data_IF_051764959010
#
_entry.id   IF_051764959010
#
_cell.length_a   1.000
_cell.length_b   1.000
_cell.length_c   1.000
_cell.angle_alpha   90.00
_cell.angle_beta   90.00
_cell.angle_gamma   90.00
#
_symmetry.space_group_name_H-M   'P 1'
#
loop_
_entity.id
_entity.type
_entity.pdbx_description
1 polymer ?
#
# COMPACT_ATOMS: atom_id res chain seq x y z
N UNK A 1 -16.88 11.95 -3.20
CA UNK A 1 -15.97 11.97 -4.52
C UNK A 1 -14.55 12.70 -3.84
N UNK A 2 -13.37 12.08 -3.15
CA UNK A 2 -12.24 12.39 -3.00
C UNK A 2 -11.37 13.11 -4.44
N UNK A 3 -11.72 14.71 -4.68
CA UNK A 3 -10.48 14.79 -5.89
C UNK A 3 -9.18 14.39 -5.67
N UNK A 4 -8.17 13.62 -7.32
CA UNK A 4 -6.70 13.37 -6.89
C UNK A 4 -6.64 15.27 -6.62
N UNK A 5 -5.77 14.30 -5.13
CA UNK A 5 -4.99 15.53 -4.40
C UNK A 5 -3.93 15.88 -4.88
N UNK A 6 -3.23 16.98 -5.16
CA UNK A 6 -1.50 17.89 -5.59
C UNK A 6 -0.73 17.10 -4.70
N UNK A 7 0.15 16.60 -4.78
CA UNK A 7 0.79 15.64 -4.52
C UNK A 7 1.93 16.80 -3.38
N UNK A 8 2.04 15.40 -2.34
CA UNK A 8 2.70 15.61 -1.35
C UNK A 8 4.29 16.23 -1.79
N UNK A 9 4.62 17.05 -0.32
CA UNK A 9 6.09 17.55 -0.28
C UNK A 9 7.01 16.41 0.14
N UNK A 10 8.18 16.39 -0.77
CA UNK A 10 8.91 15.21 -0.56
C UNK A 10 9.92 15.62 0.90
N UNK A 11 9.73 15.18 1.71
CA UNK A 11 10.15 15.10 3.07
C UNK A 11 10.71 13.55 3.48
N UNK A 12 12.24 13.47 3.78
CA UNK A 12 12.83 12.10 4.22
C UNK A 12 13.27 12.74 5.52
N UNK A 13 12.83 12.22 6.47
CA UNK A 13 13.46 12.09 8.15
C UNK A 13 14.40 12.23 7.94
N UNK A 14 14.87 12.91 8.80
CA UNK A 14 16.92 13.22 9.16
C UNK A 14 17.44 12.15 9.34
N UNK A 15 16.92 11.19 10.02
CA UNK A 15 17.22 9.69 10.23
C UNK A 15 17.91 8.33 8.85
N UNK A 16 17.53 9.06 7.69
CA UNK A 16 17.44 8.93 6.87
C UNK A 16 18.02 9.23 5.67
N UNK A 17 18.86 10.33 5.83
CA UNK A 17 19.35 11.16 4.89
C UNK A 17 20.77 12.17 5.71
N UNK A 18 21.61 12.99 4.60
CA UNK A 18 22.87 13.23 5.17
C UNK A 18 22.64 14.47 6.24
N UNK A 19 21.31 14.64 6.66
CA UNK A 19 20.63 16.09 7.11
C UNK A 19 20.95 15.36 8.54
N UNK A 20 21.50 14.03 9.64
CA UNK A 20 21.58 14.18 11.08
C UNK A 20 23.49 14.78 10.88
N UNK A 21 23.95 15.50 11.73
CA UNK A 21 25.27 15.92 11.66
C UNK A 21 26.11 15.03 12.16
N UNK A 22 25.35 13.95 13.16
CA UNK A 22 25.83 12.98 14.05
C UNK A 22 25.94 11.43 13.48
N UNK A 23 24.97 11.09 12.40
CA UNK A 23 25.32 10.62 10.80
C UNK A 23 26.65 10.01 10.66
N UNK A 24 27.32 8.83 11.12
CA UNK A 24 28.84 8.95 10.62
C UNK A 24 28.95 7.39 9.51
N UNK A 25 28.08 7.81 8.25
CA UNK A 25 27.94 7.20 6.75
C UNK A 25 27.26 7.51 5.72
N UNK A 26 27.94 7.34 4.84
CA UNK A 26 27.14 7.99 3.58
C UNK A 26 25.43 7.75 3.36
N UNK A 27 24.77 8.43 1.91
CA UNK A 27 23.44 8.11 1.84
C UNK A 27 23.12 6.67 2.46
N UNK A 28 22.37 6.27 2.87
CA UNK A 28 21.44 5.38 3.36
C UNK A 28 20.48 4.76 2.28
N UNK A 29 21.27 3.95 1.50
CA UNK A 29 20.51 3.46 0.61
C UNK A 29 18.93 2.38 0.62
N UNK A 30 18.97 2.21 1.91
CA UNK A 30 17.75 1.47 2.53
C UNK A 30 17.01 2.36 3.16
N UNK A 31 16.94 4.42 2.87
CA UNK A 31 16.37 5.03 3.41
C UNK A 31 14.85 4.81 2.75
N UNK A 32 14.20 4.80 1.89
CA UNK A 32 13.28 4.48 1.55
C UNK A 32 12.20 3.31 2.16
N UNK A 33 12.84 2.17 2.70
CA UNK A 33 12.24 1.62 3.77
C UNK A 33 12.25 1.72 5.36
N UNK A 34 13.05 2.21 5.89
CA UNK A 34 13.58 2.89 6.83
C UNK A 34 12.51 3.81 6.56
N UNK A 35 11.97 4.98 6.24
CA UNK A 35 11.00 5.52 6.05
C UNK A 35 9.39 5.25 6.14
N UNK A 36 9.08 4.20 5.61
CA UNK A 36 7.68 3.76 5.00
C UNK A 36 6.71 4.37 6.36
N UNK A 37 7.06 4.02 7.54
CA UNK A 37 6.55 4.72 8.71
C UNK A 37 5.77 6.23 8.45
N UNK A 38 6.90 7.14 8.68
CA UNK A 38 6.69 8.64 8.25
C UNK A 38 6.12 8.66 6.99
N UNK A 39 6.35 7.97 5.84
CA UNK A 39 5.79 8.16 4.18
C UNK A 39 4.36 7.92 4.44
N UNK A 40 3.76 6.86 5.53
CA UNK A 40 2.39 6.35 5.08
C UNK A 40 1.96 7.02 5.66
N UNK A 41 2.37 8.50 6.80
CA UNK A 41 2.10 9.94 7.97
C UNK A 41 2.37 10.70 6.88
N UNK A 42 2.76 11.33 6.01
CA UNK A 42 3.07 12.40 5.18
C UNK A 42 2.54 12.66 3.98
N UNK A 43 2.77 11.32 2.63
CA UNK A 43 2.66 10.91 1.50
C UNK A 43 0.78 11.55 1.64
N UNK A 44 0.70 11.43 0.37
CA UNK A 44 -1.12 10.90 -0.38
C UNK A 44 -1.29 9.78 -0.03
N UNK A 45 -3.01 9.53 0.37
CA UNK A 45 -3.62 8.14 0.06
C UNK A 45 -4.34 8.14 -0.41
N UNK A 46 -4.70 6.88 -0.93
CA UNK A 46 -6.10 5.95 -1.12
C UNK A 46 -6.48 4.82 -0.41
N UNK A 47 -7.48 5.27 -0.18
CA UNK A 47 -8.50 4.55 1.18
C UNK A 47 -9.78 3.89 0.50
N UNK A 48 -9.67 2.73 -0.08
CA UNK A 48 -10.41 2.19 -0.47
C UNK A 48 -11.69 1.17 0.13
N UNK A 49 -12.58 1.27 0.50
CA UNK A 49 -13.56 0.06 1.83
C UNK A 49 -14.39 -0.48 0.85
N UNK A 50 -14.15 -2.05 0.69
CA UNK A 50 -15.01 -3.35 0.45
C UNK A 50 -15.91 -4.19 1.15
N UNK A 51 -16.60 -4.30 0.97
CA UNK A 51 -17.95 -5.25 2.29
C UNK A 51 -19.02 -6.12 1.76
N UNK A 52 -18.41 -7.08 0.54
CA UNK A 52 -19.84 -7.40 0.13
C UNK A 52 -19.51 -9.13 0.38
N UNK A 53 -18.22 -9.52 1.06
CA UNK A 53 -18.41 -10.92 0.82
C UNK A 53 -18.21 -11.36 2.45
N UNK A 54 -19.58 -12.01 3.07
CA UNK A 54 -19.65 -12.49 4.52
C UNK A 54 -18.66 -12.90 5.04
N UNK A 55 -17.62 -14.03 4.71
CA UNK A 55 -16.13 -14.46 4.90
C UNK A 55 -15.24 -13.52 5.34
N UNK A 56 -15.41 -12.08 4.32
CA UNK A 56 -14.05 -11.38 4.63
C UNK A 56 -14.66 -10.33 5.19
N UNK A 57 -15.96 -9.66 5.42
CA UNK A 57 -16.38 -8.70 6.12
C UNK A 57 -15.81 -6.99 5.42
N UNK A 58 -15.79 -6.23 5.94
CA UNK A 58 -14.83 -5.26 5.40
C UNK A 58 -13.28 -5.04 5.50
N UNK A 59 -12.88 -5.12 4.26
CA UNK A 59 -11.60 -4.73 3.69
C UNK A 59 -11.28 -3.22 3.10
N UNK A 60 -10.16 -3.24 3.69
CA UNK A 60 -9.52 -1.77 2.86
C UNK A 60 -8.35 -1.92 2.53
N UNK A 61 -8.14 -1.55 0.94
CA UNK A 61 -6.96 -1.16 0.40
C UNK A 61 -6.44 0.12 0.69
N UNK A 62 -5.14 0.31 1.20
CA UNK A 62 -4.59 1.80 1.76
C UNK A 62 -3.33 1.87 0.32
N UNK A 63 -3.39 2.53 -0.55
CA UNK A 63 -2.23 2.86 -1.31
C UNK A 63 -1.34 3.85 -0.92
N UNK A 64 -0.20 4.21 -1.26
CA UNK A 64 0.77 5.10 -0.54
C UNK A 64 1.46 5.52 -1.61
N UNK A 65 1.36 7.02 -1.87
CA UNK A 65 2.39 7.04 -3.29
C UNK A 65 3.50 7.42 -2.47
N UNK A 66 4.73 7.01 -2.58
CA UNK A 66 6.30 7.31 -2.08
C UNK A 66 6.98 8.13 -3.18
N UNK A 67 7.47 9.35 -2.64
CA UNK A 67 8.52 10.55 -3.45
C UNK A 67 7.67 10.99 -4.46
N UNK A 68 8.60 12.08 -5.46
CA UNK A 68 7.96 13.33 -5.59
C UNK A 68 6.71 13.50 -6.84
N UNK A 69 6.59 12.07 -7.29
CA UNK A 69 5.93 11.86 -8.39
C UNK A 69 4.61 10.82 -8.20
N UNK A 70 5.00 10.26 -7.53
CA UNK A 70 4.05 9.23 -7.04
C UNK A 70 2.21 9.43 -6.88
N UNK A 71 1.78 9.90 -7.68
CA UNK A 71 -0.23 9.49 -7.15
C UNK A 71 -0.51 8.65 -6.95
N UNK A 72 -1.50 8.44 -6.41
CA UNK A 72 -2.36 7.43 -6.47
C UNK A 72 -4.03 8.07 -7.31
N UNK A 73 -3.83 7.63 -8.71
CA UNK A 73 -4.89 7.58 -9.70
C UNK A 73 -6.27 6.85 -9.31
N UNK A 74 -7.24 7.03 -8.46
CA UNK A 74 -8.06 5.94 -8.27
C UNK A 74 -9.27 6.57 -9.07
N UNK A 75 -9.86 4.93 -9.95
CA UNK A 75 -10.68 4.86 -10.54
C UNK A 75 -12.42 4.42 -10.30
N UNK A 76 -12.19 4.14 -9.11
CA UNK A 76 -13.75 3.65 -8.57
C UNK A 76 -14.08 4.72 -7.86
N UNK A 77 -15.59 4.94 -7.44
CA UNK A 77 -16.57 6.14 -7.02
C UNK A 77 -17.27 4.86 -6.08
N UNK A 78 -17.20 6.19 -4.93
CA UNK A 78 -18.32 5.82 -3.73
C UNK A 78 -19.48 5.05 -4.44
N UNK A 79 -19.79 3.58 -3.72
CA UNK A 79 -20.78 2.85 -4.32
C UNK A 79 -20.63 2.46 -5.15
N UNK A 80 -19.47 2.50 -5.63
CA UNK A 80 -19.67 1.43 -7.06
C UNK A 80 -18.87 0.40 -6.83
N UNK A 81 -19.86 -0.84 -7.40
CA UNK A 81 -19.52 -2.14 -7.02
C UNK A 81 -18.28 -2.93 -7.88
N UNK A 82 -17.43 -3.19 -7.39
CA UNK A 82 -16.59 -4.30 -8.03
C UNK A 82 -16.12 -5.34 -7.86
N UNK A 83 -15.80 -5.95 -8.57
CA UNK A 83 -15.48 -7.60 -8.47
C UNK A 83 -13.69 -7.75 -8.60
N UNK A 84 -13.79 -9.12 -7.58
CA UNK A 84 -11.87 -9.93 -7.49
C UNK A 84 -11.85 -9.27 -9.24
N UNK A 85 -10.56 -8.66 -8.99
CA UNK A 85 -9.19 -8.28 -10.31
C UNK A 85 -10.07 -7.28 -11.41
N UNK A 86 -10.73 -6.25 -10.80
CA UNK A 86 -11.21 -4.94 -10.99
C UNK A 86 -10.55 -4.29 -10.92
N UNK A 87 -10.23 -3.54 -11.97
CA UNK A 87 -9.15 -2.26 -11.65
C UNK A 87 -9.59 -0.94 -10.94
N UNK A 88 -9.33 -0.66 -9.84
CA UNK A 88 -9.35 0.14 -8.59
C UNK A 88 -8.30 1.29 -9.19
N UNK A 89 -7.98 1.36 -9.77
CA UNK A 89 -6.40 2.97 -9.88
C UNK A 89 -5.53 2.47 -10.04
N UNK A 90 -4.55 3.00 -9.75
CA UNK A 90 -3.06 2.81 -10.20
C UNK A 90 -2.42 4.18 -9.46
N UNK A 91 -0.68 3.87 -9.40
CA UNK A 91 -0.03 4.44 -9.26
C UNK A 91 0.78 5.07 -10.71
N UNK A 92 0.96 6.44 -10.79
CA UNK A 92 1.75 7.20 -11.99
C UNK A 92 3.10 7.42 -11.18
N UNK A 93 4.65 6.92 -11.84
CA UNK A 93 5.93 6.97 -12.16
C UNK A 93 6.26 5.86 -10.34
N UNK A 94 7.29 5.46 -10.68
CA UNK A 94 7.88 4.65 -9.43
C UNK A 94 8.15 4.93 -8.33
N UNK A 95 7.58 4.48 -7.17
CA UNK A 95 7.84 4.57 -5.80
C UNK A 95 5.94 4.48 -5.00
N UNK A 96 5.50 3.69 -4.80
CA UNK A 96 4.98 3.45 -4.35
C UNK A 96 4.51 2.22 -3.36
N UNK A 97 3.62 2.42 -2.31
CA UNK A 97 3.54 0.80 -1.38
C UNK A 97 1.98 1.13 -1.34
N UNK A 98 1.45 -0.24 -0.65
CA UNK A 98 0.27 -0.36 -0.68
C UNK A 98 -0.03 -1.61 0.94
N UNK A 99 -0.82 -1.40 1.60
CA UNK A 99 -1.44 -2.00 2.46
C UNK A 99 -2.64 -3.19 2.16
N UNK A 100 -3.21 -3.96 2.65
CA UNK A 100 -4.93 -4.33 2.33
C UNK A 100 -4.50 -4.74 4.31
N UNK A 101 -5.66 -4.24 4.53
CA UNK A 101 -6.30 -4.36 5.95
C UNK A 101 -7.50 -5.30 6.19
N UNK A 102 -7.73 -5.89 6.81
CA UNK A 102 -8.96 -7.28 6.92
C UNK A 102 -9.16 -7.17 8.44
N UNK A 103 -10.61 -7.38 9.02
CA UNK A 103 -10.74 -7.14 10.61
C UNK A 103 -10.25 -8.19 10.65
N UNK A 104 -9.79 -7.90 12.39
CA UNK A 104 -8.96 -9.05 13.51
C UNK A 104 -9.37 -10.38 13.42
N UNK A 105 -11.00 -10.20 13.19
CA UNK A 105 -11.31 -11.74 12.72
C UNK A 105 -11.43 -12.84 11.64
N UNK A 106 -11.03 -12.12 10.70
CA UNK A 106 -10.45 -12.48 9.49
C UNK A 106 -9.38 -13.72 9.26
N UNK A 107 -9.36 -14.92 9.31
CA UNK A 107 -8.77 -15.86 9.20
C UNK A 107 -7.90 -15.67 8.05
N UNK A 108 -7.28 -15.41 7.48
CA UNK A 108 -6.38 -15.93 6.13
C UNK A 108 -5.48 -16.65 5.95
N UNK A 109 -5.38 -17.67 4.67
CA UNK A 109 -4.02 -19.01 4.38
C UNK A 109 -4.21 -18.89 3.52
N UNK A 110 -2.56 -19.20 2.83
CA UNK A 110 -1.99 -20.09 1.68
C UNK A 110 -1.30 -18.40 1.14
N UNK A 111 -0.73 -17.65 2.19
CA UNK A 111 0.31 -16.60 1.41
C UNK A 111 1.13 -17.29 0.51
N UNK A 112 1.80 -16.36 -0.04
CA UNK A 112 3.08 -17.04 -0.83
C UNK A 112 3.86 -16.52 0.33
N UNK A 113 5.20 -17.25 0.27
CA UNK A 113 6.20 -16.67 1.17
C UNK A 113 7.18 -16.34 0.67
N UNK A 114 7.18 -15.16 1.66
CA UNK A 114 7.93 -13.23 1.89
C UNK A 114 9.23 -13.49 2.51
N UNK A 115 9.87 -14.43 2.74
CA UNK A 115 11.15 -14.54 3.45
C UNK A 115 12.60 -14.96 2.72
N UNK A 116 11.89 -15.63 1.25
CA UNK A 116 13.09 -16.12 0.03
C UNK A 116 12.61 -16.22 -0.92
N UNK A 117 11.99 -14.59 -1.87
CA UNK A 117 10.99 -14.68 -2.93
C UNK A 117 11.91 -15.26 -4.01
N UNK A 118 11.73 -16.55 -4.61
CA UNK A 118 12.78 -16.75 -5.52
C UNK A 118 12.21 -16.30 -6.74
N UNK A 119 10.99 -16.19 -6.76
CA UNK A 119 9.99 -16.14 -8.01
C UNK A 119 8.94 -14.91 -7.68
N UNK A 120 8.67 -14.02 -8.68
CA UNK A 120 7.58 -13.01 -8.19
C UNK A 120 6.07 -13.93 -8.42
N UNK A 121 5.40 -13.31 -7.87
CA UNK A 121 3.76 -13.57 -7.48
C UNK A 121 3.30 -12.59 -8.26
N UNK A 122 2.84 -13.56 -9.78
CA UNK A 122 1.67 -12.90 -10.79
C UNK A 122 0.77 -12.46 -10.39
N UNK A 123 0.69 -11.44 -10.79
CA UNK A 123 -0.40 -10.52 -11.48
C UNK A 123 -1.54 -11.32 -11.13
N UNK A 124 -2.66 -10.62 -10.58
CA UNK A 124 -4.52 -11.90 -10.42
C UNK A 124 -3.36 -12.91 -9.96
N UNK A 125 -3.01 -13.64 -9.50
CA UNK A 125 -2.76 -14.75 -8.75
C UNK A 125 -3.38 -14.88 -7.42
N UNK A 126 -3.61 -16.21 -6.90
CA UNK A 126 -4.59 -16.03 -5.97
C UNK A 126 -3.18 -15.80 -4.23
N UNK A 127 -3.64 -14.65 -3.98
CA UNK A 127 -2.46 -14.41 -3.02
C UNK A 127 -3.28 -14.80 -1.81
N UNK A 128 -4.08 -15.38 -1.28
CA UNK A 128 -4.61 -15.99 -0.14
C UNK A 128 -5.82 -16.21 -0.36
N UNK A 129 -6.23 -17.23 1.07
CA UNK A 129 -7.75 -17.87 1.15
C UNK A 129 -8.30 -18.13 2.37
N UNK A 130 -9.26 -17.44 2.75
CA UNK A 130 -10.58 -16.58 3.48
C UNK A 130 -10.96 -18.22 4.41
N UNK A 131 -10.89 -18.32 5.59
CA UNK A 131 -11.50 -19.34 6.55
C UNK A 131 -12.72 -18.98 6.64
N UNK A 132 -13.43 -20.00 6.28
CA UNK A 132 -15.28 -20.15 6.56
C UNK A 132 -15.19 -19.52 7.57
N UNK A 133 -16.09 -18.98 7.92
CA UNK A 133 -16.63 -18.82 9.42
C UNK A 133 -17.93 -19.48 9.27
N UNK A 134 -17.63 -20.33 10.41
CA UNK A 134 -18.66 -21.63 11.34
C UNK A 134 -19.96 -20.73 11.55
#
# INVERSE_FOLDING_TARGET
MSPNQDGTYFSEPLFEGLGDPSRKGGIDAEGEKTGQEYLTATATRAIIFEADNKDLGLVCFLGVGMTKVSTCDITVKEGQYVKKGDESGMFHFGGSTHCVLFRKEVGLDGFPNTENPENNVPVRSQLAVVKKSN
#
